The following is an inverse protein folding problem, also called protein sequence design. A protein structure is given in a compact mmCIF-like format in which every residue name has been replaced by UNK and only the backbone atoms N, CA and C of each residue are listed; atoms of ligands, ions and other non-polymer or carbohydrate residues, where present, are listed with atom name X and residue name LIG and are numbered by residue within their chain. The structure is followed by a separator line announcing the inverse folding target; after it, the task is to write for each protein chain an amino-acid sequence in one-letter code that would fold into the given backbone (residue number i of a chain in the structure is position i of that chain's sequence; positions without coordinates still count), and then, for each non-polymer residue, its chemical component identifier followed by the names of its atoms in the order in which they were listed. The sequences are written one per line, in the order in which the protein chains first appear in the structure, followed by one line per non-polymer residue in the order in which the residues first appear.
data_IF_682932282074
#
_entry.id   IF_682932282074
#
_cell.length_a   1.000
_cell.length_b   1.000
_cell.length_c   1.000
_cell.angle_alpha   90.00
_cell.angle_beta   90.00
_cell.angle_gamma   90.00
#
_symmetry.space_group_name_H-M   'P 1'
#
loop_
_entity.id
_entity.type
_entity.pdbx_description
1 polymer ?
#
# COMPACT_ATOMS: atom_id res chain seq x y z
N UNK A 1 8.69 1.71 2.20
CA UNK A 1 7.15 1.45 1.68
C UNK A 1 7.45 0.07 0.53
N UNK A 2 6.34 -0.56 1.01
CA UNK A 2 5.62 -1.98 0.06
C UNK A 2 5.10 -1.55 -1.09
N UNK A 3 5.18 -0.24 -1.73
CA UNK A 3 4.91 0.03 -2.71
C UNK A 3 3.18 0.15 -2.32
N UNK A 4 2.63 -0.60 -1.17
CA UNK A 4 0.65 -0.51 -0.76
C UNK A 4 0.85 0.84 -0.03
N UNK A 5 -0.49 1.29 -0.09
CA UNK A 5 -1.12 2.13 0.54
C UNK A 5 -0.59 2.55 2.77
N UNK A 6 -0.76 1.21 2.75
CA UNK A 6 -0.13 0.44 3.83
C UNK A 6 -0.29 -0.87 4.17
N UNK A 7 0.67 -1.45 5.14
CA UNK A 7 0.62 -2.79 5.81
C UNK A 7 0.05 -3.62 6.27
N UNK A 8 -0.94 -4.54 6.32
CA UNK A 8 -1.55 -5.09 6.79
C UNK A 8 -0.88 -6.61 7.22
N UNK A 9 -0.85 -6.95 8.45
CA UNK A 9 -0.56 -7.99 9.29
C UNK A 9 -1.00 -8.70 10.28
N UNK A 10 -0.88 -9.49 10.89
CA UNK A 10 -1.09 -10.20 12.18
C UNK A 10 -0.19 -11.02 12.50
N UNK A 11 0.17 -10.49 14.18
CA UNK A 11 1.07 -11.56 15.24
C UNK A 11 0.89 -12.63 14.71
N UNK A 12 1.58 -13.99 14.39
CA UNK A 12 1.46 -15.11 14.31
C UNK A 12 1.64 -16.27 15.76
N UNK A 13 2.18 -15.24 17.04
CA UNK A 13 2.01 -15.56 18.30
C UNK A 13 2.12 -14.31 18.90
N UNK A 14 0.84 -14.75 20.22
CA UNK A 14 0.81 -13.65 21.63
C UNK A 14 2.14 -13.81 21.94
N UNK A 15 3.40 -14.75 22.02
CA UNK A 15 4.42 -15.16 23.07
C UNK A 15 5.70 -14.92 21.58
N UNK A 16 6.38 -14.54 22.30
CA UNK A 16 8.12 -14.07 21.85
C UNK A 16 8.25 -15.39 21.01
N UNK A 17 7.86 -16.96 20.87
CA UNK A 17 8.92 -17.99 21.25
C UNK A 17 8.43 -18.78 19.52
N UNK A 18 7.55 -18.00 19.26
CA UNK A 18 7.68 -18.69 17.40
C UNK A 18 8.51 -17.98 16.73
N UNK A 19 9.02 -18.92 15.73
CA UNK A 19 9.72 -19.08 14.37
C UNK A 19 8.85 -19.55 13.27
N UNK A 20 9.05 -19.39 12.44
CA UNK A 20 8.94 -19.71 11.57
C UNK A 20 9.94 -21.36 10.74
N UNK A 21 9.77 -21.89 9.84
CA UNK A 21 10.36 -23.10 9.57
C UNK A 21 11.42 -22.54 8.99
N UNK A 22 12.85 -22.87 8.95
CA UNK A 22 14.25 -22.12 8.57
C UNK A 22 13.24 -22.99 6.65
N UNK A 23 13.24 -23.73 6.71
CA UNK A 23 13.00 -24.20 4.68
C UNK A 23 11.90 -22.77 4.15
N UNK A 24 10.73 -22.51 5.01
CA UNK A 24 9.81 -21.46 4.61
C UNK A 24 10.70 -20.33 4.27
N UNK A 25 11.72 -19.57 5.13
CA UNK A 25 12.69 -18.77 5.33
C UNK A 25 13.65 -18.52 3.78
N UNK A 26 13.82 -19.91 3.55
CA UNK A 26 14.64 -20.06 2.23
C UNK A 26 14.20 -19.97 1.38
N UNK A 27 13.50 -19.94 1.04
CA UNK A 27 12.39 -19.75 -0.36
C UNK A 27 11.96 -18.78 -0.34
N UNK A 28 11.81 -17.61 0.56
CA UNK A 28 11.83 -16.00 0.45
C UNK A 28 13.27 -15.19 0.96
N UNK A 29 12.91 -14.16 -0.44
CA UNK A 29 13.92 -12.89 0.01
C UNK A 29 13.29 -12.40 0.89
N UNK A 30 14.56 -11.68 1.61
CA UNK A 30 14.10 -10.69 2.74
C UNK A 30 14.89 -9.39 2.14
N UNK A 31 14.18 -8.05 2.66
CA UNK A 31 15.09 -6.60 2.83
C UNK A 31 14.35 -5.97 4.49
N UNK A 32 15.76 -5.62 4.77
CA UNK A 32 15.67 -4.99 6.30
C UNK A 32 15.11 -3.61 5.77
N UNK A 33 13.79 -3.51 6.31
CA UNK A 33 12.51 -2.14 6.17
C UNK A 33 13.05 -0.94 7.02
N UNK A 34 13.73 -1.20 8.35
CA UNK A 34 14.04 -0.08 9.44
C UNK A 34 15.24 -1.07 10.14
N UNK A 35 16.18 -0.46 9.60
CA UNK A 35 17.77 -0.97 10.28
C UNK A 35 17.69 -1.43 11.46
N UNK A 36 17.79 -2.91 11.99
CA UNK A 36 18.11 -3.32 13.05
C UNK A 36 16.77 -3.41 14.06
N UNK A 37 15.44 -3.63 12.91
CA UNK A 37 14.47 -3.78 13.60
C UNK A 37 13.04 -4.05 12.67
N UNK A 38 13.01 -4.21 11.29
CA UNK A 38 11.61 -4.55 10.67
C UNK A 38 12.54 -5.12 9.00
N UNK A 39 12.19 -6.69 9.56
CA UNK A 39 12.57 -7.31 8.19
C UNK A 39 11.34 -7.83 7.41
N UNK A 40 11.17 -7.89 6.53
CA UNK A 40 9.86 -7.81 5.69
C UNK A 40 10.44 -8.94 4.41
N UNK A 41 9.41 -10.24 4.70
CA UNK A 41 9.93 -11.59 3.50
C UNK A 41 9.17 -11.41 2.73
N UNK A 42 9.28 -11.67 1.66
CA UNK A 42 8.42 -11.75 0.28
C UNK A 42 9.12 -13.05 -0.64
N UNK A 43 8.06 -13.32 -1.70
CA UNK A 43 8.72 -14.37 -2.58
C UNK A 43 9.49 -13.71 -3.57
N UNK A 44 10.27 -14.29 -4.01
CA UNK A 44 11.86 -14.00 -5.05
C UNK A 44 10.59 -14.02 -6.42
N UNK A 45 10.01 -14.68 -7.11
CA UNK A 45 9.17 -14.88 -7.87
C UNK A 45 8.12 -14.11 -8.00
N UNK A 46 7.45 -13.50 -7.20
CA UNK A 46 5.95 -13.03 -7.36
C UNK A 46 6.09 -11.59 -6.08
N UNK A 47 6.95 -10.84 -5.39
CA UNK A 47 7.08 -10.21 -5.00
C UNK A 47 5.46 -10.32 -3.96
N UNK A 48 5.35 -10.94 -3.30
CA UNK A 48 4.45 -11.48 -2.86
C UNK A 48 4.59 -11.52 -1.19
N UNK A 49 4.53 -10.14 -0.56
CA UNK A 49 5.06 -9.80 0.55
C UNK A 49 4.66 -11.46 1.78
N UNK A 50 5.06 -12.18 2.47
CA UNK A 50 4.89 -13.15 2.85
C UNK A 50 4.51 -13.05 4.77
N UNK A 51 5.81 -12.40 5.12
CA UNK A 51 6.03 -12.34 6.47
C UNK A 51 6.64 -10.88 6.90
N UNK A 52 6.99 -10.32 8.39
CA UNK A 52 7.35 -9.48 8.78
C UNK A 52 8.42 -10.30 10.18
N UNK A 53 9.46 -9.77 10.14
CA UNK A 53 9.91 -9.96 11.51
C UNK A 53 10.30 -8.69 12.28
N UNK A 54 10.02 -8.61 13.57
CA UNK A 54 9.80 -7.20 13.94
C UNK A 54 10.76 -7.43 15.43
N UNK A 55 11.70 -6.50 15.49
CA UNK A 55 12.68 -6.40 16.78
C UNK A 55 11.86 -5.07 17.47
N UNK A 56 11.73 -5.86 18.66
CA UNK A 56 11.07 -4.22 19.55
C UNK A 56 12.41 -3.01 19.65
N UNK A 57 11.66 -2.30 20.41
CA UNK A 57 12.43 -1.45 20.85
C UNK A 57 13.27 -1.36 22.04
N UNK A 58 12.67 -2.14 22.63
CA UNK A 58 13.23 -2.63 24.23
C UNK A 58 13.40 -4.06 24.46
N UNK A 59 14.70 -4.35 25.81
CA UNK A 59 16.01 -4.39 25.12
C UNK A 59 16.30 -5.53 24.55
N UNK A 60 17.47 -5.51 23.86
CA UNK A 60 18.29 -6.11 22.78
C UNK A 60 18.11 -7.66 23.05
N UNK A 61 17.53 -7.86 23.68
CA UNK A 61 17.81 -9.33 24.06
C UNK A 61 16.38 -10.28 23.56
N UNK A 62 15.64 -9.51 23.50
CA UNK A 62 14.14 -10.11 23.06
C UNK A 62 14.17 -10.80 20.98
N UNK A 63 13.92 -11.44 20.83
CA UNK A 63 13.86 -12.66 20.21
C UNK A 63 12.61 -11.90 18.28
N UNK A 64 11.95 -10.79 18.67
CA UNK A 64 11.38 -10.16 17.92
C UNK A 64 10.11 -11.16 17.61
N UNK A 65 9.05 -10.39 17.08
CA UNK A 65 7.94 -11.30 16.80
C UNK A 65 8.02 -11.42 15.61
N UNK A 66 7.35 -12.08 15.09
CA UNK A 66 6.79 -12.55 13.62
C UNK A 66 5.36 -12.44 13.23
N UNK A 67 5.16 -11.59 12.26
CA UNK A 67 4.21 -11.48 11.71
C UNK A 67 3.97 -12.11 10.25
N UNK A 68 2.51 -12.67 10.02
CA UNK A 68 2.04 -13.00 8.62
C UNK A 68 1.11 -11.63 7.82
N UNK A 69 1.42 -11.47 6.70
CA UNK A 69 0.98 -10.54 5.94
C UNK A 69 -0.61 -11.07 6.03
N UNK A 70 -1.32 -10.26 6.01
CA UNK A 70 -3.25 -10.61 5.92
C UNK A 70 -3.36 -10.70 4.88
N UNK A 71 -2.81 -10.06 3.28
CA UNK A 71 -2.89 -10.85 2.57
C UNK A 71 -2.78 -12.45 1.94
N UNK A 72 -2.23 -13.21 2.79
CA UNK A 72 -2.28 -14.40 2.74
C UNK A 72 -2.11 -15.53 3.17
N UNK A 73 -3.50 -14.87 3.74
CA UNK A 73 -4.65 -15.59 4.72
C UNK A 73 -6.01 -16.31 3.55
N UNK A 74 -5.64 -17.19 3.68
CA UNK A 74 -7.03 -17.59 3.11
C UNK A 74 -8.29 -17.64 3.34
N UNK A 75 -8.66 -17.11 4.66
CA UNK A 75 -9.48 -16.74 5.13
C UNK A 75 -9.40 -16.47 6.53
N UNK A 76 -10.61 -14.94 6.26
CA UNK A 76 -9.99 -13.92 8.04
C UNK A 76 -11.41 -13.34 8.12
N UNK A 77 -12.11 -14.03 7.90
CA UNK A 77 -13.41 -13.31 8.92
C UNK A 77 -13.09 -14.22 10.01
N UNK A 78 -13.54 -13.42 10.96
CA UNK A 78 -13.46 -13.45 12.60
C UNK A 78 -12.18 -13.31 13.19
N UNK A 79 -10.86 -13.19 12.11
CA UNK A 79 -9.33 -13.04 12.94
C UNK A 79 -9.53 -11.80 13.01
N UNK A 80 -9.95 -10.88 11.79
CA UNK A 80 -9.29 -9.62 12.00
C UNK A 80 -10.55 -8.56 12.86
N UNK A 81 -9.17 -8.03 13.84
CA UNK A 81 -9.21 -7.15 14.86
C UNK A 81 -8.21 -5.94 14.85
N UNK A 82 -8.75 -5.11 13.82
CA UNK A 82 -7.92 -3.97 13.06
C UNK A 82 -7.51 -2.85 14.11
N UNK A 83 -6.64 -2.48 13.99
CA UNK A 83 -6.12 -0.91 15.00
C UNK A 83 -5.31 -0.25 14.05
N UNK A 84 -5.60 0.66 13.63
CA UNK A 84 -4.23 1.90 12.99
C UNK A 84 -3.23 2.05 13.78
N UNK A 85 -1.86 2.11 13.12
CA UNK A 85 -0.70 2.46 13.69
C UNK A 85 -0.14 3.15 13.09
N UNK A 86 0.77 4.26 13.84
CA UNK A 86 1.94 4.87 13.07
C UNK A 86 0.99 5.97 11.94
N UNK A 87 -0.10 6.31 12.46
CA UNK A 87 -1.13 7.16 11.93
C UNK A 87 -0.28 8.43 11.58
N UNK A 88 -0.13 9.09 11.99
CA UNK A 88 0.82 10.24 11.82
C UNK A 88 2.00 10.20 10.64
N UNK A 89 2.91 9.23 10.58
CA UNK A 89 3.44 8.77 9.14
C UNK A 89 2.94 9.27 7.85
N UNK A 90 1.59 9.14 7.88
CA UNK A 90 0.58 9.29 6.85
C UNK A 90 0.13 10.77 6.60
N UNK A 91 0.53 11.64 7.50
CA UNK A 91 0.29 13.02 7.53
C UNK A 91 -1.21 13.27 7.03
N UNK A 92 -2.41 12.25 6.37
CA UNK A 92 -3.63 13.15 6.05
C UNK A 92 -4.65 11.27 6.87
N UNK A 93 -4.05 10.76 7.80
CA UNK A 93 -4.69 9.79 8.26
C UNK A 93 -4.75 7.98 7.40
N UNK A 94 -3.92 8.71 6.07
CA UNK A 94 -3.80 7.42 4.97
C UNK A 94 -5.19 6.44 4.57
N UNK A 95 -4.92 5.01 4.68
CA UNK A 95 -5.71 3.87 4.74
C UNK A 95 -7.27 4.38 5.73
N UNK A 96 -6.82 5.01 7.10
CA UNK A 96 -7.28 4.87 8.17
C UNK A 96 -8.87 5.61 8.45
N UNK A 97 -8.98 6.53 7.59
CA UNK A 97 -10.17 7.30 7.02
C UNK A 97 -10.90 6.29 6.32
N UNK A 98 -10.60 5.15 5.30
CA UNK A 98 -11.38 4.15 4.72
C UNK A 98 -12.14 3.37 5.37
N UNK A 99 -11.32 3.30 6.81
CA UNK A 99 -11.60 2.13 7.76
C UNK A 99 -11.84 2.28 8.94
N UNK A 100 -12.76 3.24 9.20
CA UNK A 100 -13.14 3.98 10.61
C UNK A 100 -13.73 2.88 11.84
N UNK A 101 -14.45 1.61 11.28
CA UNK A 101 -15.35 1.27 12.13
C UNK A 101 -15.49 -0.73 11.68
N UNK A 102 -15.61 -1.08 11.94
CA UNK A 102 -15.88 -2.74 12.00
C UNK A 102 -16.67 -3.88 13.16
N UNK A 103 -17.52 -4.32 12.65
CA UNK A 103 -18.39 -4.55 13.60
C UNK A 103 -18.88 -4.21 14.59
N UNK A 104 -19.19 -3.29 14.65
CA UNK A 104 -20.02 -2.10 15.63
C UNK A 104 -19.39 -1.44 16.45
N UNK A 105 -17.92 -1.33 16.17
CA UNK A 105 -16.97 -1.13 16.82
C UNK A 105 -16.00 0.32 16.36
N UNK A 106 -16.03 1.12 16.86
CA UNK A 106 -14.67 2.30 16.35
C UNK A 106 -13.60 1.86 16.29
N UNK A 107 -12.99 1.55 15.60
CA UNK A 107 -11.10 1.63 14.98
C UNK A 107 -9.81 1.80 15.55
N UNK A 108 -8.97 1.74 16.94
CA UNK A 108 -8.54 2.70 17.25
C UNK A 108 -7.64 3.57 16.37
N UNK A 109 -6.92 4.61 15.97
CA UNK A 109 -5.83 5.24 15.15
C UNK A 109 -5.27 5.79 15.96
N UNK A 110 -3.84 5.10 16.11
CA UNK A 110 -3.06 5.33 17.20
C UNK A 110 -2.07 6.33 16.28
N UNK A 111 -1.57 7.50 16.26
CA UNK A 111 -0.12 8.22 16.34
C UNK A 111 1.18 7.45 15.45
N UNK A 112 1.65 6.84 16.74
CA UNK A 112 2.39 6.11 16.65
C UNK A 112 2.02 4.27 17.32
N UNK A 113 3.31 3.95 18.32
CA UNK A 113 2.82 2.62 18.41
C UNK A 113 1.76 2.72 20.19
N UNK A 114 0.94 1.47 19.82
CA UNK A 114 -0.25 1.24 20.13
C UNK A 114 -0.34 1.59 21.69
N UNK A 115 -1.30 1.96 22.83
CA UNK A 115 -1.07 2.39 24.53
C UNK A 115 0.48 2.64 24.78
N UNK A 116 0.75 3.83 23.87
CA UNK A 116 1.96 4.73 24.32
C UNK A 116 1.99 6.10 23.38
N UNK A 117 0.79 5.95 23.11
CA UNK A 117 0.97 7.66 22.15
C UNK A 117 -0.35 7.71 21.82
N UNK A 118 -1.18 9.01 21.68
CA UNK A 118 -2.57 9.69 21.71
C UNK A 118 -3.15 8.52 20.54
N UNK A 119 -4.44 8.47 20.96
CA UNK A 119 -5.73 8.28 19.65
C UNK A 119 -5.59 9.59 19.06
N UNK A 120 -5.99 9.25 17.83
CA UNK A 120 -6.20 10.49 16.76
C UNK A 120 -7.42 10.53 16.71
N UNK A 121 -8.41 11.46 16.22
CA UNK A 121 -9.54 11.60 15.33
C UNK A 121 -9.51 10.93 14.17
N UNK A 122 -10.86 10.66 13.88
CA UNK A 122 -11.23 10.20 12.32
C UNK A 122 -11.32 11.27 11.48
N UNK A 123 -10.30 10.98 10.15
CA UNK A 123 -10.08 11.79 9.15
C UNK A 123 -9.19 12.92 9.82
N UNK A 124 -8.34 12.76 10.62
CA UNK A 124 -7.17 13.23 11.39
C UNK A 124 -6.21 14.18 10.29
N UNK A 125 -5.75 15.65 9.90
CA UNK A 125 -4.50 15.44 9.14
C UNK A 125 -3.38 16.41 10.15
N UNK A 126 -2.58 16.48 9.63
CA UNK A 126 -1.45 17.21 10.15
C UNK A 126 -1.52 18.80 10.22
N UNK A 127 -1.67 19.47 11.20
CA UNK A 127 -2.02 20.85 10.79
C UNK A 127 -1.29 21.85 10.28
N UNK A 128 -0.01 21.44 9.62
CA UNK A 128 0.74 22.39 9.29
C UNK A 128 1.21 21.69 8.21
N UNK A 129 0.34 20.84 7.50
CA UNK A 129 0.18 20.41 5.88
C UNK A 129 0.23 21.50 4.79
N UNK A 130 1.59 21.59 4.10
CA UNK A 130 1.71 22.79 3.23
C UNK A 130 0.63 22.64 2.17
N UNK A 131 -0.23 23.56 2.17
CA UNK A 131 -1.24 23.58 0.78
C UNK A 131 -0.82 24.08 -0.51
N UNK A 132 -0.57 22.62 -0.81
CA UNK A 132 0.14 22.47 -2.73
C UNK A 132 -0.89 23.01 -3.70
N UNK A 133 -0.91 24.36 -4.34
CA UNK A 133 -1.70 24.51 -5.06
C UNK A 133 -1.16 23.42 -6.56
N UNK A 134 -2.01 23.43 -7.04
CA UNK A 134 -1.06 22.29 -8.04
C UNK A 134 -0.88 23.41 -9.33
N UNK A 135 0.62 23.08 -9.68
CA UNK A 135 1.24 23.67 -10.82
C UNK A 135 0.78 22.37 -12.10
N UNK A 136 0.67 23.27 -13.17
CA UNK A 136 0.91 22.70 -14.30
C UNK A 136 1.65 21.57 -14.67
N UNK A 137 2.88 21.73 -15.01
CA UNK A 137 4.32 21.65 -15.01
C UNK A 137 5.18 20.81 -13.88
N UNK A 138 3.95 20.72 -12.59
CA UNK A 138 5.07 19.93 -11.62
C UNK A 138 5.23 18.44 -12.37
N UNK A 139 6.47 17.76 -11.47
CA UNK A 139 6.62 16.14 -11.70
C UNK A 139 6.66 15.68 -10.24
N UNK A 140 5.89 14.22 -10.26
CA UNK A 140 5.58 13.53 -9.37
C UNK A 140 6.76 12.41 -8.83
N UNK A 141 7.48 12.18 -8.05
CA UNK A 141 8.42 11.19 -8.25
C UNK A 141 7.84 10.04 -7.45
N UNK A 142 8.07 8.76 -8.08
CA UNK A 142 7.53 7.92 -7.25
C UNK A 142 9.03 6.74 -7.33
N UNK A 143 9.23 6.09 -5.57
CA UNK A 143 10.28 5.50 -5.95
C UNK A 143 9.85 3.81 -4.39
N UNK A 144 10.65 2.74 -4.80
CA UNK A 144 10.59 2.19 -3.62
C UNK A 144 11.08 2.76 -2.58
N UNK A 145 11.42 1.68 -1.32
CA UNK A 145 12.23 1.97 -0.13
C UNK A 145 13.63 1.45 -0.56
N UNK A 146 14.15 1.08 -1.41
CA UNK A 146 15.20 0.70 -1.53
C UNK A 146 16.13 1.81 -2.88
N UNK A 147 14.77 2.54 -3.35
CA UNK A 147 15.62 3.68 -4.83
C UNK A 147 15.95 2.72 -5.74
N UNK A 148 15.60 1.26 -5.29
CA UNK A 148 16.05 0.59 -7.43
C UNK A 148 15.05 0.59 -8.12
N UNK A 149 13.94 0.97 -7.90
CA UNK A 149 12.69 1.63 -8.46
C UNK A 149 12.45 2.74 -8.49
N UNK A 150 12.70 3.98 -9.52
CA UNK A 150 12.84 5.24 -9.12
C UNK A 150 11.89 5.90 -10.74
N UNK A 151 10.92 6.25 -10.76
CA UNK A 151 10.61 7.55 -11.84
C UNK A 151 9.47 8.63 -11.35
N UNK A 152 9.30 9.15 -12.63
CA UNK A 152 8.08 10.66 -12.77
C UNK A 152 7.33 10.46 -13.17
N UNK A 153 5.98 11.36 -12.98
CA UNK A 153 5.18 11.25 -13.45
C UNK A 153 4.85 12.29 -13.42
N UNK A 154 4.28 13.02 -14.66
CA UNK A 154 3.99 14.44 -15.07
C UNK A 154 2.00 14.53 -14.91
N UNK A 155 2.09 15.51 -14.76
CA UNK A 155 0.21 15.60 -14.69
C UNK A 155 -0.20 15.05 -15.95
N UNK A 156 -1.58 14.76 -15.74
CA UNK A 156 -3.10 14.81 -16.94
C UNK A 156 -2.96 15.61 -17.86
N UNK A 157 -2.78 15.43 -19.08
CA UNK A 157 -2.84 16.96 -20.22
C UNK A 157 -4.64 17.80 -20.03
N UNK A 158 -5.34 16.51 -19.59
CA UNK A 158 -6.90 16.79 -19.63
C UNK A 158 -7.86 17.25 -18.33
N UNK A 159 -6.90 16.74 -17.10
CA UNK A 159 -7.54 16.85 -16.20
C UNK A 159 -6.38 16.98 -15.04
N UNK A 160 -6.79 17.78 -13.68
CA UNK A 160 -5.66 17.91 -12.64
C UNK A 160 -4.82 16.69 -11.86
N UNK A 161 -6.14 15.76 -11.69
CA UNK A 161 -5.62 14.68 -10.97
C UNK A 161 -5.69 13.10 -11.77
N UNK A 162 -5.10 11.95 -11.04
CA UNK A 162 -5.49 10.97 -11.48
C UNK A 162 -6.45 10.23 -11.19
N UNK A 163 -7.32 9.02 -11.47
CA UNK A 163 -8.30 8.81 -10.88
C UNK A 163 -7.40 7.62 -9.88
N UNK A 164 -7.48 7.77 -8.62
CA UNK A 164 -7.20 6.32 -7.63
C UNK A 164 -8.38 5.35 -7.29
N UNK A 165 -7.76 4.14 -7.53
CA UNK A 165 -8.39 2.92 -7.07
C UNK A 165 -8.21 1.74 -5.68
N UNK A 166 -9.49 1.44 -5.16
CA UNK A 166 -9.17 0.47 -4.68
C UNK A 166 -9.47 -1.02 -5.04
N UNK A 167 -8.92 -2.35 -4.84
CA UNK A 167 -9.30 -3.49 -5.43
C UNK A 167 -8.92 -4.72 -4.36
N UNK A 168 -10.35 -5.36 -4.47
CA UNK A 168 -10.50 -6.45 -3.64
C UNK A 168 -10.17 -7.61 -3.91
N UNK A 169 -10.02 -7.59 -5.32
CA UNK A 169 -9.92 -8.72 -5.99
C UNK A 169 -8.64 -9.73 -5.59
N UNK A 170 -9.03 -11.02 -5.16
CA UNK A 170 -7.70 -11.88 -4.98
C UNK A 170 -6.72 -12.14 -5.68
N UNK A 171 -6.39 -11.60 -6.60
CA UNK A 171 -4.95 -11.70 -7.46
C UNK A 171 -4.42 -10.22 -6.68
N UNK A 172 -5.10 -9.39 -6.62
CA UNK A 172 -4.22 -7.62 -6.17
C UNK A 172 -4.04 -8.62 -4.30
N UNK A 173 -4.81 -8.77 -3.44
CA UNK A 173 -4.79 -9.31 -2.42
C UNK A 173 -3.78 -9.89 -2.53
N UNK A 174 -3.55 -11.57 -2.95
CA UNK A 174 -2.24 -11.93 -3.16
C UNK A 174 -0.94 -11.80 -3.91
N UNK A 175 -1.13 -10.96 -4.76
CA UNK A 175 0.15 -10.17 -5.35
C UNK A 175 0.58 -9.16 -4.63
N UNK A 176 0.07 -8.30 -3.65
CA UNK A 176 0.64 -7.85 -2.59
C UNK A 176 1.15 -8.33 -1.48
N UNK A 177 0.44 -9.51 -1.02
CA UNK A 177 0.08 -9.97 0.32
C UNK A 177 0.06 -9.02 1.64
N UNK A 178 -0.64 -8.20 0.84
CA UNK A 178 -1.79 -6.87 1.50
C UNK A 178 -3.45 -7.25 1.49
N UNK A 179 -3.91 -7.11 2.64
CA UNK A 179 -5.61 -6.64 1.94
C UNK A 179 -5.85 -5.24 1.72
N UNK A 180 -6.91 -5.92 1.05
CA UNK A 180 -7.21 -5.16 -0.17
C UNK A 180 -7.54 -3.54 -0.06
N UNK A 181 -7.80 -2.91 1.15
CA UNK A 181 -7.24 -1.34 1.38
C UNK A 181 -5.80 -1.02 1.53
N UNK A 182 -4.93 -2.04 0.98
CA UNK A 182 -3.69 -1.25 0.87
C UNK A 182 -3.51 -1.22 -0.51
N UNK A 183 -4.49 -2.08 -1.53
CA UNK A 183 -3.68 -2.18 -2.97
C UNK A 183 -4.40 -0.76 -3.64
N UNK A 184 -4.36 0.37 -3.09
CA UNK A 184 -4.33 1.58 -4.02
C UNK A 184 -3.58 1.75 -4.83
N UNK A 185 -4.30 1.85 -6.59
CA UNK A 185 -3.49 2.25 -7.57
C UNK A 185 -3.60 3.37 -8.09
N UNK A 186 -2.81 4.49 -9.20
CA UNK A 186 -3.09 5.76 -9.50
C UNK A 186 -3.12 4.97 -11.31
N UNK A 187 -4.48 5.55 -11.71
CA UNK A 187 -4.49 4.87 -13.58
C UNK A 187 -3.28 5.84 -14.35
N UNK A 188 -1.90 5.52 -14.49
CA UNK A 188 -1.20 6.38 -15.05
C UNK A 188 -1.29 6.11 -16.58
N UNK A 189 -1.25 7.23 -17.37
CA UNK A 189 -0.86 7.08 -19.01
C UNK A 189 0.78 6.73 -19.37
N UNK A 190 1.35 5.62 -19.67
CA UNK A 190 3.15 5.41 -19.88
C UNK A 190 3.40 6.62 -20.73
N UNK A 191 3.37 7.28 -21.42
CA UNK A 191 3.65 8.11 -21.87
C UNK A 191 3.92 9.97 -20.75
N UNK A 192 3.33 9.30 -20.01
CA UNK A 192 3.52 10.60 -18.55
C UNK A 192 4.22 10.09 -17.74
N UNK A 193 4.72 8.95 -17.88
CA UNK A 193 5.84 8.29 -16.93
C UNK A 193 7.40 8.61 -17.50
N UNK A 194 9.05 8.69 -16.87
CA UNK A 194 10.49 9.34 -17.20
C UNK A 194 10.57 8.40 -16.67
N UNK A 195 11.91 8.03 -16.26
CA UNK A 195 13.24 7.50 -15.30
C UNK A 195 14.28 8.18 -15.32
N UNK A 196 13.67 9.60 -15.25
CA UNK A 196 14.58 10.80 -15.16
C UNK A 196 13.33 11.58 -15.03
N UNK A 197 13.48 12.68 -14.08
CA UNK A 197 12.94 13.94 -13.80
C UNK A 197 12.95 14.59 -14.80
N UNK A 198 13.91 15.13 -15.91
CA UNK A 198 13.61 15.97 -17.14
C UNK A 198 13.12 15.04 -18.16
N UNK A 199 12.57 13.78 -17.93
CA UNK A 199 11.49 13.45 -18.94
C UNK A 199 12.33 13.57 -20.50
N UNK A 200 13.39 12.98 -20.38
CA UNK A 200 14.00 13.01 -21.66
C UNK A 200 14.19 11.38 -21.64
N UNK A 201 14.54 10.36 -20.96
CA UNK A 201 14.26 8.92 -20.86
C UNK A 201 12.94 8.56 -20.56
N UNK A 202 12.05 8.02 -21.69
CA UNK A 202 10.46 7.56 -21.62
C UNK A 202 10.68 6.20 -20.96
N UNK A 203 9.99 6.33 -20.59
CA UNK A 203 8.81 4.53 -19.55
C UNK A 203 9.31 3.89 -20.88
N UNK A 204 9.90 2.55 -20.53
CA UNK A 204 10.57 1.50 -21.72
C UNK A 204 9.10 1.00 -22.14
N UNK A 205 8.63 0.38 -23.29
CA UNK A 205 7.51 -0.57 -24.01
C UNK A 205 7.92 -1.77 -23.30
N UNK A 206 8.91 -2.57 -23.04
CA UNK A 206 8.88 -3.60 -21.94
C UNK A 206 8.75 -3.99 -20.72
N UNK A 207 8.42 -2.52 -20.21
CA UNK A 207 8.42 -2.47 -18.66
C UNK A 207 9.86 -2.95 -17.79
N UNK A 208 10.72 -3.03 -18.54
CA UNK A 208 12.08 -3.18 -17.70
C UNK A 208 13.06 -2.04 -17.41
N UNK A 209 13.12 -2.31 -16.49
CA UNK A 209 14.10 -0.74 -16.04
C UNK A 209 14.53 -1.18 -14.50
N UNK A 210 15.40 -0.77 -14.63
CA UNK A 210 16.25 -0.82 -12.48
C UNK A 210 16.54 -2.40 -11.97
N UNK A 211 15.58 -2.53 -10.81
CA UNK A 211 15.31 -3.81 -10.34
C UNK A 211 14.42 -3.79 -10.41
N UNK A 212 13.42 -3.59 -11.69
CA UNK A 212 12.08 -4.38 -11.38
C UNK A 212 11.77 -5.75 -12.61
N UNK A 213 10.95 -6.39 -11.47
CA UNK A 213 10.45 -7.51 -12.28
C UNK A 213 9.17 -7.88 -12.13
N UNK A 214 9.20 -7.96 -13.53
CA UNK A 214 7.67 -8.61 -14.29
C UNK A 214 7.09 -9.58 -14.08
N UNK A 215 5.85 -10.20 -13.85
CA UNK A 215 5.02 -11.38 -14.22
C UNK A 215 3.66 -11.35 -14.70
N UNK A 216 3.21 -12.67 -15.44
CA UNK A 216 2.14 -12.53 -15.54
C UNK A 216 1.00 -12.64 -14.31
N UNK A 217 -0.20 -12.01 -13.91
CA UNK A 217 -0.78 -13.07 -13.09
C UNK A 217 -2.18 -13.49 -13.62
N UNK A 218 -2.42 -13.24 -14.92
CA UNK A 218 -3.27 -13.45 -15.97
C UNK A 218 -2.91 -13.48 -17.10
N UNK A 219 -2.91 -14.08 -18.42
CA UNK A 219 -2.83 -14.00 -19.42
C UNK A 219 -2.31 -13.16 -20.11
N UNK A 220 -3.14 -11.76 -19.61
CA UNK A 220 -3.17 -10.72 -20.27
C UNK A 220 -3.06 -9.14 -18.93
N UNK A 221 -2.52 -10.16 -18.12
CA UNK A 221 -1.94 -9.00 -16.56
C UNK A 221 -0.87 -9.15 -16.51
N UNK A 222 0.25 -8.16 -16.73
CA UNK A 222 1.61 -8.39 -15.95
C UNK A 222 1.14 -6.89 -14.45
N UNK A 223 1.87 -7.86 -13.27
CA UNK A 223 2.94 -7.12 -12.22
C UNK A 223 3.99 -6.30 -12.72
N UNK A 224 4.30 -5.55 -11.94
CA UNK A 224 5.39 -5.10 -11.66
C UNK A 224 6.02 -4.79 -10.17
N UNK A 225 7.07 -5.81 -9.65
CA UNK A 225 7.52 -5.26 -8.44
C UNK A 225 9.29 -5.58 -8.45
N UNK A 226 9.53 -4.61 -7.27
CA UNK A 226 11.15 -4.07 -6.87
C UNK A 226 11.78 -5.77 -6.36
N UNK A 227 12.92 -6.10 -7.44
CA UNK A 227 12.97 -7.63 -6.83
C UNK A 227 14.13 -7.42 -5.75
N UNK A 228 14.48 -6.26 -4.80
CA UNK A 228 15.34 -6.04 -4.09
C UNK A 228 14.83 -6.00 -2.97
N UNK A 229 13.62 -4.96 -3.12
CA UNK A 229 12.32 -5.04 -1.37
C UNK A 229 11.71 -5.21 -1.49
N UNK A 230 10.79 -5.94 -2.34
CA UNK A 230 9.99 -6.89 -2.75
C UNK A 230 8.61 -5.99 -3.11
N UNK A 231 8.33 -4.35 -2.79
CA UNK A 231 7.39 -3.60 -3.54
C UNK A 231 7.05 -3.36 -4.47
N UNK A 232 5.61 -3.68 -4.48
CA UNK A 232 4.51 -3.90 -5.97
C UNK A 232 4.80 -2.24 -6.25
N UNK A 233 4.56 -2.39 -8.07
CA UNK A 233 4.91 -1.05 -8.88
C UNK A 233 3.88 -0.51 -9.48
N UNK A 234 3.62 -1.58 -10.24
CA UNK A 234 2.40 -1.38 -11.03
C UNK A 234 1.55 -2.40 -11.17
N UNK A 235 0.24 -2.49 -11.63
CA UNK A 235 -0.59 -3.76 -13.13
C UNK A 235 -0.16 -3.04 -14.21
N UNK A 236 -0.81 -3.55 -15.23
CA UNK A 236 -0.37 -3.64 -16.30
C UNK A 236 -1.39 -4.58 -17.19
N UNK A 237 -2.58 -4.18 -18.06
CA UNK A 237 -3.45 -5.13 -19.09
C UNK A 237 -2.63 -4.68 -20.45
N UNK A 238 -2.01 -5.93 -20.70
CA UNK A 238 -1.41 -5.94 -22.03
C UNK A 238 -1.96 -5.29 -23.27
N UNK A 239 -1.13 -4.11 -23.98
CA UNK A 239 -2.01 -4.02 -25.18
C UNK A 239 -2.73 -2.41 -24.48
N UNK A 240 -2.68 -2.01 -23.34
CA UNK A 240 -3.19 -0.33 -22.88
C UNK A 240 -2.15 0.45 -22.98
N UNK A 241 -2.55 1.68 -23.06
CA UNK A 241 -1.27 2.48 -22.91
C UNK A 241 -1.28 3.06 -21.28
N UNK A 242 -2.01 2.46 -20.72
CA UNK A 242 -2.20 2.30 -19.12
C UNK A 242 -1.41 1.57 -18.34
N UNK A 243 -1.26 1.94 -16.83
CA UNK A 243 -0.26 1.64 -15.58
C UNK A 243 -0.70 1.52 -14.83
N UNK A 244 -1.54 0.97 -13.40
CA UNK A 244 -2.05 1.82 -12.58
C UNK A 244 -0.60 1.40 -11.36
N UNK A 245 -0.33 2.09 -11.17
CA UNK A 245 0.76 2.74 -10.40
C UNK A 245 0.61 2.75 -9.03
N UNK A 246 1.46 1.91 -8.41
CA UNK A 246 1.10 1.66 -6.77
C UNK A 246 0.87 2.77 -6.14
N UNK A 247 0.32 3.10 -5.27
CA UNK A 247 0.26 4.63 -4.40
C UNK A 247 1.34 4.81 -3.10
N UNK A 248 1.73 3.87 -2.93
CA UNK A 248 2.53 3.58 -1.87
C UNK A 248 3.96 3.97 -2.45
N UNK A 249 3.98 4.35 -3.98
CA UNK A 249 5.40 5.00 -4.25
C UNK A 249 5.73 5.86 -4.29
N UNK A 250 4.41 6.82 -4.42
CA UNK A 250 4.37 8.38 -4.65
C UNK A 250 4.92 9.07 -3.69
N UNK A 251 5.80 9.78 -3.74
CA UNK A 251 6.19 11.16 -2.83
C UNK A 251 5.53 12.39 -3.10
N UNK A 252 4.98 12.78 -2.05
CA UNK A 252 4.58 13.79 -2.21
C UNK A 252 4.17 14.38 -0.19
N UNK A 253 4.81 15.81 0.29
CA UNK A 253 4.89 16.59 1.17
C UNK A 253 3.60 16.14 1.31
N UNK A 254 2.23 16.22 0.54
CA UNK A 254 0.90 16.68 1.23
C UNK A 254 0.15 15.39 2.38
N UNK A 255 1.20 13.90 2.42
CA UNK A 255 0.55 12.68 2.74
C UNK A 255 0.41 11.76 2.36
N UNK A 256 0.30 10.45 2.32
CA UNK A 256 -0.07 8.89 2.12
C UNK A 256 -1.49 9.16 1.11
N UNK A 257 -2.39 9.90 0.70
CA UNK A 257 -2.90 9.73 0.00
C UNK A 257 -2.90 10.66 -1.15
N UNK A 258 -2.19 11.21 -1.54
CA UNK A 258 -1.81 12.65 -2.25
C UNK A 258 -2.82 12.98 -3.20
N UNK A 259 -3.68 13.48 -2.03
CA UNK A 259 -5.03 14.31 -2.83
C UNK A 259 -4.63 15.36 -3.52
N UNK A 260 -3.46 16.03 -4.15
CA UNK A 260 -3.10 16.95 -5.01
C UNK A 260 -2.80 16.75 -6.40
N UNK A 261 -2.68 15.37 -6.67
CA UNK A 261 -2.54 14.52 -7.79
C UNK A 261 -3.67 13.27 -7.64
N UNK A 262 -3.89 12.95 -6.72
CA UNK A 262 -4.88 11.83 -6.92
C UNK A 262 -6.28 12.28 -6.62
N UNK A 263 -7.85 11.72 -7.36
CA UNK A 263 -8.95 11.92 -7.19
C UNK A 263 -9.22 10.42 -6.36
N UNK A 264 -9.86 10.74 -5.16
CA UNK A 264 -10.65 9.57 -4.27
C UNK A 264 -12.32 10.10 -4.24
N UNK A 265 -12.42 11.04 -4.81
CA UNK A 265 -13.96 11.28 -4.96
C UNK A 265 -14.72 10.18 -5.18
N UNK A 266 -14.37 9.66 -6.52
CA UNK A 266 -15.32 9.10 -7.22
C UNK A 266 -15.15 7.39 -6.88
N UNK A 267 -14.18 7.25 -5.73
CA UNK A 267 -13.56 5.70 -5.46
C UNK A 267 -14.40 4.43 -5.14
N UNK A 268 -14.33 3.53 -5.62
CA UNK A 268 -15.49 2.47 -5.67
C UNK A 268 -14.24 1.31 -5.39
N UNK A 269 -14.86 0.51 -4.16
CA UNK A 269 -14.08 -0.84 -4.16
C UNK A 269 -14.23 -1.64 -5.17
N UNK A 270 -13.24 -1.81 -6.51
CA UNK A 270 -13.25 -3.01 -7.47
C UNK A 270 -13.14 -4.36 -7.21
N UNK A 271 -14.47 -5.16 -7.81
CA UNK A 271 -14.31 -6.90 -7.32
C UNK A 271 -14.20 -6.52 -6.02
N UNK A 272 -15.54 -6.46 -5.05
CA UNK A 272 -16.24 -6.51 -3.62
C UNK A 272 -16.40 -8.09 -3.74
N UNK A 273 -16.77 -8.55 -4.44
CA UNK A 273 -17.32 -10.36 -4.36
C UNK A 273 -16.84 -11.07 -3.85
N UNK A 274 -15.05 -11.00 -4.73
CA UNK A 274 -14.08 -11.70 -4.19
C UNK A 274 -13.52 -11.58 -2.03
N UNK A 275 -13.88 -10.45 -2.09
CA UNK A 275 -13.52 -10.02 -0.80
C UNK A 275 -14.84 -10.08 0.25
N UNK A 276 -16.02 -9.80 -0.21
CA UNK A 276 -17.23 -10.72 0.43
C UNK A 276 -17.25 -12.24 0.73
N UNK A 277 -16.45 -13.04 -0.30
CA UNK A 277 -16.64 -13.96 0.19
C UNK A 277 -15.49 -14.44 1.42
N UNK A 278 -14.40 -13.87 1.42
CA UNK A 278 -13.53 -14.03 2.71
C UNK A 278 -13.41 -13.42 3.63
N UNK A 279 -13.96 -12.26 3.94
CA UNK A 279 -13.47 -11.07 4.70
C UNK A 279 -14.86 -10.25 4.36
N UNK A 280 -15.90 -10.67 4.62
CA UNK A 280 -17.28 -10.05 4.36
C UNK A 280 -17.35 -8.80 5.16
N UNK A 281 -16.95 -8.69 6.77
CA UNK A 281 -17.13 -7.77 7.55
C UNK A 281 -16.31 -6.72 7.51
N UNK A 282 -15.03 -6.79 6.88
CA UNK A 282 -13.85 -5.99 6.77
C UNK A 282 -14.17 -5.48 5.42
N UNK A 283 -14.54 -6.40 4.32
CA UNK A 283 -15.45 -6.05 2.88
C UNK A 283 -16.54 -4.81 3.31
N UNK A 284 -16.63 -4.99 3.73
CA UNK A 284 -18.19 -4.24 4.23
C UNK A 284 -18.01 -2.59 4.77
N UNK A 285 -17.54 -2.72 5.93
CA UNK A 285 -16.78 -2.33 6.43
C UNK A 285 -15.93 -1.34 5.61
N UNK A 286 -15.26 -1.30 4.72
CA UNK A 286 -14.76 -0.23 4.46
C UNK A 286 -15.10 0.53 2.82
N UNK A 287 -16.70 -0.36 2.33
CA UNK A 287 -16.97 -0.44 1.47
C UNK A 287 -17.98 1.15 2.20
N UNK A 288 -18.07 0.77 3.60
CA UNK A 288 -18.70 2.23 4.18
C UNK A 288 -18.30 3.05 4.62
N UNK A 289 -17.08 3.04 4.69
CA UNK A 289 -15.82 3.78 5.18
C UNK A 289 -15.32 4.71 4.01
N UNK A 290 -15.36 4.45 2.68
CA UNK A 290 -15.20 4.99 1.32
C UNK A 290 -16.39 5.95 1.11
N UNK A 291 -17.48 5.48 1.42
CA UNK A 291 -18.59 6.37 1.42
C UNK A 291 -19.49 7.52 2.40
N UNK A 292 -18.76 6.63 3.69
CA UNK A 292 -18.60 7.73 4.54
C UNK A 292 -17.23 9.03 4.11
N UNK A 293 -16.17 8.82 4.11
CA UNK A 293 -15.02 9.40 3.39
C UNK A 293 -15.43 10.70 2.27
N UNK A 294 -16.26 9.94 0.92
CA UNK A 294 -16.45 10.52 0.39
C UNK A 294 -16.85 11.74 0.75
N UNK A 295 -18.43 11.66 1.13
CA UNK A 295 -19.29 12.72 2.25
C UNK A 295 -18.66 13.56 2.62
N UNK A 296 -17.42 12.96 3.81
CA UNK A 296 -16.82 14.34 4.65
C UNK A 296 -15.45 15.18 3.57
N UNK A 297 -15.26 14.42 2.28
CA UNK A 297 -14.62 15.46 1.38
C UNK A 297 -14.97 16.09 0.44
N UNK A 298 -16.28 16.09 0.90
CA UNK A 298 -17.64 17.12 -0.24
C UNK A 298 -18.27 18.42 1.21
N UNK A 299 -18.31 17.59 2.59
CA UNK A 299 -18.11 18.71 3.40
C UNK A 299 -19.97 18.65 3.70
N UNK A 300 -20.24 17.04 3.51
CA UNK A 300 -21.39 16.19 3.63
C UNK A 300 -21.39 15.47 5.04
#
# INVERSE_FOLDING_TARGET
MSGCLCVTSIPLSSDEIYRPAGELLANLSSYEFSKDRIKHYFCSTCGTHMLAHVIPRAPKESQGRWYAMCGTLEVAESIYWPRHEYVEDTLDSGCASFLPSMNGRSIERWAQHPNKYQQLQLHWVMHDRLEIKPLPCAKLHAYCKCGGVDFWIRRPANRTKYLAKLCACDSCRLANGMEMLASATACVDTRQISLDEAGKTPFPVGLEFATLKTRCSSPDVVRGFCATCGASVFNHVKGEDTVDVAVGLLDVHEGARAESWLDWKSIDLKFQEDGLRRAKELTLAVVRGLDAFQRWQMGL
#
